data_IF_477403690645
#
_entry.id   IF_477403690645
#
_cell.length_a   1.000
_cell.length_b   1.000
_cell.length_c   1.000
_cell.angle_alpha   90.00
_cell.angle_beta   90.00
_cell.angle_gamma   90.00
#
_symmetry.space_group_name_H-M   'P 1'
#
loop_
_entity.id
_entity.type
_entity.pdbx_description
1 polymer ?
#
# COMPACT_ATOMS: atom_id res chain seq x y z
N UNK A 1 12.43 -0.72 -1.86
CA UNK A 1 11.67 -1.75 -2.31
C UNK A 1 10.89 -1.65 -4.20
N UNK A 2 10.85 -2.18 -4.46
CA UNK A 2 10.69 -2.20 -6.12
C UNK A 2 9.94 -3.64 -6.24
N UNK A 3 8.62 -3.86 -7.51
CA UNK A 3 7.88 -5.14 -7.09
C UNK A 3 7.24 -4.81 -8.44
N UNK A 4 5.88 -5.64 -8.52
CA UNK A 4 5.07 -6.02 -9.69
C UNK A 4 4.28 -7.08 -9.36
N UNK A 5 3.04 -7.06 -10.09
CA UNK A 5 2.03 -8.02 -10.08
C UNK A 5 1.23 -7.87 -11.40
N UNK A 6 1.19 -8.91 -11.31
CA UNK A 6 -0.04 -9.41 -12.58
C UNK A 6 -1.61 -8.95 -12.29
N UNK A 7 -2.57 -8.44 -12.31
CA UNK A 7 -3.83 -8.29 -12.21
C UNK A 7 -4.50 -8.97 -13.25
N UNK A 8 -6.15 -9.43 -13.28
CA UNK A 8 -6.45 -10.03 -14.25
C UNK A 8 -7.94 -8.60 -14.35
N UNK A 9 -7.66 -7.62 -14.17
CA UNK A 9 -8.52 -6.87 -14.64
C UNK A 9 -7.71 -5.06 -15.64
N UNK A 10 -9.00 -4.93 -16.69
CA UNK A 10 -8.63 -3.87 -17.06
C UNK A 10 -7.98 -2.76 -16.30
N UNK A 11 -7.14 -1.49 -17.00
CA UNK A 11 -6.35 -0.54 -16.04
C UNK A 11 -8.01 0.44 -15.43
N UNK A 12 -8.49 0.76 -16.12
CA UNK A 12 -9.27 1.39 -15.65
C UNK A 12 -9.91 0.82 -14.10
N UNK A 13 -10.39 -0.07 -14.34
CA UNK A 13 -11.01 -1.09 -13.18
C UNK A 13 -10.06 -1.08 -11.82
N UNK A 14 -8.58 -1.46 -12.40
CA UNK A 14 -7.58 -1.47 -11.14
C UNK A 14 -7.08 -0.18 -10.66
N UNK A 15 -7.35 1.00 -11.37
CA UNK A 15 -7.14 2.45 -11.10
C UNK A 15 -8.31 2.87 -10.22
N UNK A 16 -9.47 2.76 -10.66
CA UNK A 16 -10.95 2.80 -9.35
C UNK A 16 -10.62 2.12 -8.21
N UNK A 17 -10.31 0.75 -8.25
CA UNK A 17 -9.96 -0.30 -6.64
C UNK A 17 -9.33 0.56 -6.30
N UNK A 18 -7.95 1.29 -6.73
CA UNK A 18 -6.38 1.61 -6.30
C UNK A 18 -7.17 3.21 -5.38
N UNK A 19 -8.53 3.47 -5.55
CA UNK A 19 -8.59 4.73 -5.28
C UNK A 19 -10.51 4.36 -4.11
N UNK A 20 -10.63 3.12 -4.29
CA UNK A 20 -11.85 3.48 -3.55
C UNK A 20 -11.65 3.05 -2.18
N UNK A 21 -11.97 3.51 -1.41
CA UNK A 21 -11.71 4.17 -0.34
C UNK A 21 -12.29 2.29 1.04
N UNK A 22 -13.45 1.76 0.43
CA UNK A 22 -13.92 0.45 1.15
C UNK A 22 -12.98 -0.26 1.04
N UNK A 23 -12.23 -0.99 -0.52
CA UNK A 23 -11.39 -1.61 -1.36
C UNK A 23 -10.12 -1.45 -0.33
N UNK A 24 -9.55 -0.27 -0.36
CA UNK A 24 -8.23 -0.48 0.71
C UNK A 24 -8.12 -0.49 1.92
N UNK A 25 -9.42 -0.33 2.65
CA UNK A 25 -9.67 -0.70 4.08
C UNK A 25 -9.60 -1.92 3.96
N UNK A 26 -10.39 -2.88 3.23
CA UNK A 26 -10.24 -4.23 3.19
C UNK A 26 -8.95 -4.93 2.88
N UNK A 27 -8.03 -4.57 2.04
CA UNK A 27 -6.80 -5.04 1.76
C UNK A 27 -5.88 -4.39 2.52
N UNK A 28 -5.83 -3.45 2.86
CA UNK A 28 -4.53 -2.84 3.60
C UNK A 28 -4.11 -3.64 5.08
N UNK A 29 -3.20 -4.60 4.86
CA UNK A 29 -2.94 -4.86 6.45
C UNK A 29 -2.91 -4.68 7.32
N UNK A 30 -3.93 -4.49 9.03
CA UNK A 30 -3.86 -4.16 10.11
C UNK A 30 -4.56 -2.95 9.75
N UNK A 31 -5.28 -2.40 9.05
CA UNK A 31 -6.30 -1.31 8.81
C UNK A 31 -7.35 -1.07 9.08
N UNK A 32 -7.16 -0.35 10.25
CA UNK A 32 -8.65 0.04 11.35
C UNK A 32 -9.47 1.07 10.69
N UNK A 33 -9.02 2.23 10.37
CA UNK A 33 -10.01 3.05 9.75
C UNK A 33 -9.11 3.68 9.32
N UNK A 34 -9.91 4.16 7.62
CA UNK A 34 -9.36 4.89 6.26
C UNK A 34 -10.44 5.32 6.08
N UNK A 35 -10.03 6.78 6.20
CA UNK A 35 -11.18 8.27 5.37
C UNK A 35 -10.63 9.21 4.42
N UNK A 36 -11.04 9.17 3.57
CA UNK A 36 -10.75 10.19 2.51
C UNK A 36 -10.85 11.77 3.11
N UNK A 37 -10.21 12.09 3.34
CA UNK A 37 -10.41 13.65 3.52
C UNK A 37 -10.09 14.90 2.70
N UNK A 38 -9.85 14.27 1.06
CA UNK A 38 -10.07 15.21 0.23
C UNK A 38 -10.28 14.36 -1.33
N UNK A 39 -10.13 14.97 -2.09
CA UNK A 39 -10.00 13.80 -3.34
C UNK A 39 -8.85 13.14 -3.16
N UNK A 40 -7.74 13.91 -2.89
CA UNK A 40 -6.41 13.40 -2.69
C UNK A 40 -6.01 13.43 -1.75
N UNK A 41 -5.91 13.09 -0.60
CA UNK A 41 -5.77 13.01 1.17
C UNK A 41 -6.62 11.74 1.84
N UNK A 42 -6.02 10.98 2.38
CA UNK A 42 -6.58 10.18 3.16
C UNK A 42 -5.73 10.39 4.91
N UNK A 43 -6.54 10.27 5.09
CA UNK A 43 -6.44 9.57 6.43
C UNK A 43 -6.79 8.09 7.17
N UNK A 44 -5.81 7.42 7.80
CA UNK A 44 -5.69 6.47 8.14
C UNK A 44 -5.16 5.30 9.47
N UNK A 45 -5.52 4.64 10.31
CA UNK A 45 -5.14 4.26 11.51
C UNK A 45 -4.80 2.49 10.91
N UNK A 46 -3.32 2.17 11.37
CA UNK A 46 -3.22 1.07 11.33
C UNK A 46 -3.10 -0.33 12.23
N UNK A 47 -2.54 -1.16 12.75
CA UNK A 47 -2.02 -1.69 13.59
C UNK A 47 -1.07 -3.06 12.68
N UNK A 48 0.59 -2.77 13.25
CA UNK A 48 1.67 -3.51 12.74
C UNK A 48 2.39 -4.09 14.08
N UNK A 49 2.68 -5.60 13.67
CA UNK A 49 3.44 -6.19 14.77
C UNK A 49 5.05 -6.21 13.85
N UNK A 50 5.90 -5.83 14.09
CA UNK A 50 7.23 -6.39 13.68
C UNK A 50 8.14 -6.54 14.75
N UNK A 51 8.62 -8.13 14.68
CA UNK A 51 9.63 -8.41 16.07
C UNK A 51 8.58 -8.31 16.92
N UNK A 52 9.49 -7.86 18.33
CA UNK A 52 9.00 -7.05 19.38
C UNK A 52 7.80 -6.29 19.48
N UNK A 53 7.89 -5.36 18.45
CA UNK A 53 7.82 -3.87 18.64
C UNK A 53 6.15 -3.56 17.80
N UNK A 54 4.85 -3.39 19.03
CA UNK A 54 3.84 -3.57 18.62
C UNK A 54 3.42 -2.03 18.27
N UNK A 55 2.72 -1.55 17.19
CA UNK A 55 2.04 -0.17 17.45
C UNK A 55 0.90 0.30 16.51
N UNK A 56 0.57 1.38 16.89
CA UNK A 56 -0.74 1.70 16.33
C UNK A 56 -0.47 3.06 15.53
N UNK A 57 -0.92 2.98 14.59
CA UNK A 57 -0.11 3.78 13.75
C UNK A 57 -1.01 4.96 13.09
N UNK A 58 -0.71 6.33 13.03
CA UNK A 58 -1.52 7.19 12.80
C UNK A 58 -1.06 8.07 11.41
N UNK A 59 -2.07 7.92 10.13
CA UNK A 59 -1.08 7.92 9.06
C UNK A 59 -2.10 9.17 8.61
N UNK A 60 -1.32 10.04 7.44
CA UNK A 60 -1.92 11.08 6.17
C UNK A 60 -1.25 10.13 5.27
N UNK A 61 -1.92 10.65 3.87
CA UNK A 61 -1.44 10.04 2.71
C UNK A 61 -2.14 11.02 1.47
N UNK A 62 -1.37 11.57 0.91
CA UNK A 62 -1.66 12.00 0.11
C UNK A 62 -1.22 11.93 -1.54
N UNK A 63 -2.46 12.04 -2.54
CA UNK A 63 -1.88 11.09 -4.02
C UNK A 63 -1.78 12.36 -4.44
N UNK A 64 -0.17 12.31 -5.20
CA UNK A 64 0.46 13.38 -6.46
C UNK A 64 0.68 12.70 -7.48
N UNK A 65 1.14 13.37 -8.79
CA UNK A 65 1.33 13.07 -9.63
C UNK A 65 0.58 12.00 -10.46
N UNK A 66 -1.15 12.52 -10.56
CA UNK A 66 -2.21 11.56 -10.94
C UNK A 66 -2.13 11.48 -12.48
N UNK A 67 -2.05 10.14 -12.95
CA UNK A 67 -1.95 10.65 -14.42
C UNK A 67 -2.70 9.01 -14.82
N UNK A 68 -4.25 8.90 -14.32
CA UNK A 68 -5.29 8.07 -14.78
C UNK A 68 -5.49 7.94 -15.76
N UNK A 69 -5.68 6.69 -16.26
CA UNK A 69 -5.47 5.32 -15.27
C UNK A 69 -4.03 4.59 -15.31
N UNK A 70 -3.24 5.34 -15.62
CA UNK A 70 -2.06 4.95 -16.02
C UNK A 70 -0.76 5.02 -14.64
N UNK A 71 -1.21 5.66 -13.31
CA UNK A 71 -0.43 5.59 -12.37
C UNK A 71 -0.48 6.98 -11.56
N UNK A 72 0.39 7.08 -10.37
CA UNK A 72 0.71 8.31 -9.31
C UNK A 72 1.63 8.03 -8.25
N UNK A 73 1.76 8.87 -7.58
CA UNK A 73 2.75 8.65 -6.59
C UNK A 73 2.28 8.83 -5.08
N UNK A 74 2.03 8.11 -4.27
CA UNK A 74 1.60 8.28 -3.52
C UNK A 74 2.80 8.84 -2.31
N UNK A 75 2.61 9.43 -1.59
CA UNK A 75 3.22 10.48 -0.22
C UNK A 75 2.74 10.23 1.23
N UNK A 76 3.18 9.74 2.18
CA UNK A 76 2.62 9.45 3.26
C UNK A 76 3.52 9.73 4.61
N UNK A 77 3.02 9.51 5.58
CA UNK A 77 3.64 9.94 6.64
C UNK A 77 2.97 9.28 8.21
N UNK A 78 3.36 8.74 9.31
CA UNK A 78 2.68 8.07 10.06
C UNK A 78 3.55 8.35 11.01
N UNK A 79 2.67 8.67 12.29
CA UNK A 79 3.33 8.15 14.01
C UNK A 79 2.74 7.21 14.85
N UNK A 80 3.45 6.31 15.10
CA UNK A 80 3.56 5.39 16.04
C UNK A 80 3.94 5.25 17.50
N UNK A 81 3.34 6.43 18.05
CA UNK A 81 3.85 6.79 19.39
C UNK A 81 5.16 6.27 19.67
N UNK A 82 5.42 5.62 20.67
CA UNK A 82 6.91 4.71 21.42
C UNK A 82 7.59 4.13 20.28
N UNK A 83 6.98 3.08 19.43
CA UNK A 83 7.70 2.62 17.84
C UNK A 83 8.26 3.49 17.18
N UNK A 84 7.68 5.04 17.05
CA UNK A 84 8.60 6.19 16.29
C UNK A 84 7.37 6.48 15.27
N UNK A 85 8.12 6.88 13.96
CA UNK A 85 7.69 7.63 13.02
C UNK A 85 7.70 6.95 11.44
N UNK A 86 7.07 6.86 10.69
CA UNK A 86 7.81 6.86 9.06
C UNK A 86 6.86 8.05 8.19
N UNK A 87 7.67 7.90 7.34
CA UNK A 87 7.52 8.59 6.44
C UNK A 87 8.31 7.75 4.82
N UNK A 88 7.40 8.14 3.82
CA UNK A 88 7.92 7.65 2.54
C UNK A 88 7.00 8.04 0.98
N UNK A 89 7.47 7.41 0.25
CA UNK A 89 6.77 7.77 -1.05
C UNK A 89 6.84 6.46 -1.98
N UNK A 90 5.32 5.78 -2.59
CA UNK A 90 6.05 5.01 -3.40
C UNK A 90 5.05 5.31 -4.89
N UNK A 91 5.22 5.22 -6.05
CA UNK A 91 5.44 5.29 -7.48
C UNK A 91 4.65 3.96 -7.40
N UNK A 92 3.45 4.37 -8.38
CA UNK A 92 2.84 3.41 -8.69
C UNK A 92 2.28 3.27 -10.84
N UNK A 93 2.89 2.67 -11.23
CA UNK A 93 2.50 2.62 -12.89
C UNK A 93 1.79 1.55 -13.21
N UNK A 94 0.73 1.82 -13.75
CA UNK A 94 -0.14 0.37 -14.58
C UNK A 94 -0.29 0.44 -16.14
N UNK A 95 -0.16 -0.82 -16.65
CA UNK A 95 0.32 -0.93 -18.19
C UNK A 95 -0.51 -2.35 -18.29
N UNK A 96 -0.87 -2.03 -19.86
CA UNK A 96 -1.98 -3.61 -20.49
C UNK A 96 -0.88 -4.58 -20.32
N UNK A 97 -1.30 -5.54 -19.91
CA UNK A 97 -0.10 -7.10 -20.21
C UNK A 97 -0.85 -8.09 -19.89
N UNK A 98 -0.74 -8.68 -20.83
CA UNK A 98 -1.67 -10.38 -20.90
C UNK A 98 -3.29 -10.52 -20.55
N UNK A 99 -3.60 -9.08 -21.17
CA UNK A 99 -5.43 -9.03 -21.06
C UNK A 99 -5.62 -8.47 -19.85
N UNK A 100 -4.65 -8.28 -19.28
CA UNK A 100 -4.90 -7.57 -18.31
C UNK A 100 -4.43 -6.46 -17.21
N UNK A 101 -3.54 -6.22 -16.57
CA UNK A 101 -2.68 -5.31 -15.72
C UNK A 101 -1.62 -5.05 -15.28
N UNK A 102 -0.39 -4.90 -15.28
CA UNK A 102 1.09 -4.84 -14.71
C UNK A 102 1.24 -3.62 -13.84
N UNK A 103 1.00 -4.03 -12.72
CA UNK A 103 1.27 -3.31 -11.77
C UNK A 103 2.39 -3.12 -11.40
N UNK A 104 3.39 -1.48 -11.28
CA UNK A 104 4.38 -1.57 -10.71
C UNK A 104 4.77 -0.75 -10.17
N UNK A 105 5.58 -0.67 -8.95
CA UNK A 105 5.86 -0.19 -7.42
C UNK A 105 7.33 0.56 -7.49
N UNK A 106 7.55 1.29 -6.94
CA UNK A 106 8.78 1.77 -6.35
C UNK A 106 8.62 2.65 -5.23
N UNK A 107 8.98 2.07 -3.63
CA UNK A 107 8.91 2.34 -2.61
C UNK A 107 9.77 2.58 -1.94
N UNK A 108 10.21 3.99 -1.24
CA UNK A 108 10.97 4.79 -0.46
C UNK A 108 10.49 5.18 1.30
N UNK A 109 11.16 4.77 1.77
CA UNK A 109 10.65 5.37 3.15
C UNK A 109 11.74 5.00 4.54
N UNK A 110 11.20 6.20 5.59
CA UNK A 110 12.21 6.18 6.59
C UNK A 110 11.60 6.15 7.42
N UNK A 111 12.42 5.30 8.46
CA UNK A 111 11.98 4.41 9.71
C UNK A 111 12.99 5.36 10.84
N UNK A 112 12.05 5.90 11.95
CA UNK A 112 12.49 6.33 12.97
C UNK A 112 12.18 5.50 14.23
N UNK A 113 12.71 5.90 14.81
CA UNK A 113 12.44 5.65 16.41
C UNK A 113 12.75 4.22 17.17
N UNK A 114 11.74 3.79 17.66
CA UNK A 114 12.31 2.85 18.17
C UNK A 114 12.22 1.45 17.39
N UNK A 115 11.35 1.17 16.48
CA UNK A 115 11.52 0.62 15.11
C UNK A 115 12.53 0.12 14.18
N UNK A 116 13.07 1.86 14.07
CA UNK A 116 14.47 1.69 13.06
C UNK A 116 15.49 0.69 14.31
N UNK A 117 15.20 0.62 15.60
CA UNK A 117 16.60 0.10 15.71
C UNK A 117 16.37 -1.19 15.91
N UNK A 118 15.37 -1.88 14.90
CA UNK A 118 15.41 -3.34 14.76
C UNK A 118 16.17 -3.98 13.83
N UNK A 119 17.07 -3.13 12.64
CA UNK A 119 17.80 -3.04 11.85
C UNK A 119 16.89 -3.06 10.80
N UNK A 120 17.62 -2.65 9.22
CA UNK A 120 17.37 -2.34 8.04
C UNK A 120 16.38 -4.09 7.29
N UNK A 121 17.04 -4.74 7.95
CA UNK A 121 17.18 -6.23 7.71
C UNK A 121 15.46 -6.84 7.63
N UNK A 122 14.99 -6.33 9.07
CA UNK A 122 13.66 -6.66 9.63
C UNK A 122 12.80 -5.97 9.12
N UNK A 123 12.67 -4.73 9.32
CA UNK A 123 12.39 -3.84 8.54
C UNK A 123 12.29 -4.15 6.87
N UNK A 124 13.04 -4.63 6.52
CA UNK A 124 12.55 -4.98 4.75
C UNK A 124 11.65 -6.17 4.34
N UNK A 125 12.01 -7.29 5.37
CA UNK A 125 11.42 -8.37 5.34
C UNK A 125 9.54 -8.14 6.10
N UNK A 126 9.40 -7.12 6.65
CA UNK A 126 7.64 -6.99 7.41
C UNK A 126 7.72 -5.93 6.38
N UNK A 127 7.86 -5.28 5.07
CA UNK A 127 7.76 -4.04 4.47
C UNK A 127 7.76 -4.98 3.23
N UNK A 128 7.84 -6.18 2.96
CA UNK A 128 7.63 -6.98 1.49
C UNK A 128 6.92 -8.23 2.07
N UNK A 129 6.66 -8.50 3.33
CA UNK A 129 5.77 -9.31 3.47
C UNK A 129 3.85 -8.38 3.52
N UNK A 130 4.15 -7.50 4.28
CA UNK A 130 2.65 -6.58 4.31
C UNK A 130 2.41 -6.21 2.38
N UNK A 131 3.37 -5.34 1.74
CA UNK A 131 3.01 -5.55 -0.06
C UNK A 131 2.45 -6.93 -0.45
N UNK A 132 3.12 -7.61 -0.45
CA UNK A 132 2.89 -9.27 -0.95
C UNK A 132 1.06 -9.47 0.21
N UNK A 133 1.27 -9.54 1.03
CA UNK A 133 -0.35 -9.48 1.56
C UNK A 133 -1.50 -8.97 1.03
N UNK A 134 -1.20 -7.30 1.12
CA UNK A 134 -1.78 -6.57 0.15
C UNK A 134 -2.18 -6.76 -0.89
N UNK A 135 -1.74 -7.49 -2.02
CA UNK A 135 -1.45 -7.33 -3.20
C UNK A 135 -2.23 -8.31 -3.84
N UNK A 136 -2.15 -9.71 -2.63
CA UNK A 136 -2.98 -10.76 -2.68
C UNK A 136 -4.69 -10.78 -2.35
N UNK A 137 -4.29 -9.74 -1.41
CA UNK A 137 -6.07 -9.14 -1.18
C UNK A 137 -6.83 -8.42 -2.53
N UNK A 138 -5.91 -7.34 -2.63
CA UNK A 138 -6.33 -6.37 -4.19
C UNK A 138 -6.30 -7.32 -4.77
N UNK A 139 -5.77 -8.73 -5.68
CA UNK A 139 -5.78 -8.73 -6.77
C UNK A 139 -7.53 -9.79 -7.03
N UNK A 140 -7.73 -10.44 -5.61
CA UNK A 140 -8.76 -11.02 -5.55
C UNK A 140 -10.30 -9.63 -5.46
N UNK A 141 -9.72 -8.31 -4.83
CA UNK A 141 -10.82 -7.15 -5.12
C UNK A 141 -10.98 -7.06 -6.51
N UNK A 142 -10.02 -7.21 -7.11
CA UNK A 142 -10.40 -6.39 -8.80
C UNK A 142 -10.90 -7.36 -9.39
N UNK A 143 -11.15 -8.82 -8.80
CA UNK A 143 -11.62 -9.66 -9.95
C UNK A 143 -10.40 -10.48 -10.36
N UNK A 144 -9.54 -11.25 -9.60
CA UNK A 144 -8.85 -12.44 -10.29
C UNK A 144 -9.54 -13.39 -10.51
N UNK A 145 -8.85 -14.16 -11.79
CA UNK A 145 -9.98 -15.28 -12.20
C UNK A 145 -9.74 -16.25 -11.13
N UNK A 146 -10.72 -17.32 -10.41
CA UNK A 146 -10.33 -18.36 -9.98
C UNK A 146 -8.91 -19.07 -10.33
N UNK A 147 -8.54 -19.38 -9.50
CA UNK A 147 -7.79 -20.72 -9.78
C UNK A 147 -8.37 -21.58 -10.80
N UNK A 148 -7.80 -21.90 -11.75
CA UNK A 148 -8.09 -23.23 -12.51
C UNK A 148 -8.48 -24.72 -12.35
N UNK A 149 -9.49 -25.23 -11.92
CA UNK A 149 -9.33 -26.24 -11.06
C UNK A 149 -9.34 -27.52 -12.15
#
# INVERSE_FOLDING_TARGET
MTGEVQLAAPRQVVWEKLNDTDTLKATIPGCESLEKTSDTSFSAVAVTKIGPVKAKWKGKVNLTDLDPPNGYKIVGEGEGGVAGFAKGSADVRLSDKDGGTLLTYSVDAQIGGKLAQLGQRLINGAAKKMADEFFQKFAAAVGAPPPVA
#
